data_IF_286009770362
#
_entry.id   IF_286009770362
#
_cell.length_a   1.000
_cell.length_b   1.000
_cell.length_c   1.000
_cell.angle_alpha   90.00
_cell.angle_beta   90.00
_cell.angle_gamma   90.00
#
_symmetry.space_group_name_H-M   'P 1'
#
loop_
_entity.id
_entity.type
_entity.pdbx_description
1 polymer ?
#
# COMPACT_ATOMS: atom_id res chain seq x y z
N UNK A 1 -5.43 11.18 5.45
CA UNK A 1 -4.64 10.62 6.66
C UNK A 1 -4.81 8.67 5.60
N UNK A 2 -3.18 8.43 6.06
CA UNK A 2 -2.96 7.00 5.76
C UNK A 2 -3.38 5.97 6.83
N UNK A 3 -4.38 5.40 6.45
CA UNK A 3 -5.48 4.07 7.30
C UNK A 3 -4.90 2.48 6.89
N UNK A 4 -4.65 2.12 7.56
CA UNK A 4 -4.56 0.77 7.22
C UNK A 4 -5.80 0.01 7.12
N UNK A 5 -5.44 -0.62 5.89
CA UNK A 5 -6.46 -1.53 4.85
C UNK A 5 -6.83 -3.26 5.43
N UNK A 6 -7.72 -3.83 5.98
CA UNK A 6 -7.80 -4.51 5.91
C UNK A 6 -7.84 -5.64 4.61
N UNK A 7 -7.42 -6.82 4.47
CA UNK A 7 -6.95 -7.37 3.14
C UNK A 7 -8.43 -7.80 2.67
N UNK A 8 -9.47 -8.45 3.34
CA UNK A 8 -10.62 -8.72 3.32
C UNK A 8 -11.22 -7.29 2.33
N UNK A 9 -11.06 -6.01 2.79
CA UNK A 9 -11.82 -4.89 2.26
C UNK A 9 -11.16 -4.85 0.77
N UNK A 10 -9.90 -5.75 0.47
CA UNK A 10 -9.12 -5.39 -0.73
C UNK A 10 -9.81 -6.70 -1.11
N UNK A 11 -9.83 -7.43 -1.54
CA UNK A 11 -10.69 -8.57 -1.59
C UNK A 11 -11.96 -8.13 -2.14
N UNK A 12 -13.05 -7.86 -1.84
CA UNK A 12 -14.13 -7.19 -1.49
C UNK A 12 -13.90 -6.14 -2.38
N UNK A 13 -13.15 -5.20 -3.12
CA UNK A 13 -13.27 -3.93 -4.07
C UNK A 13 -12.32 -4.43 -5.02
N UNK A 14 -12.00 -5.67 -5.23
CA UNK A 14 -11.16 -6.02 -6.09
C UNK A 14 -11.64 -7.22 -7.25
N UNK A 15 -12.55 -7.93 -6.50
CA UNK A 15 -13.08 -8.73 -7.38
C UNK A 15 -12.38 -10.04 -7.35
N UNK A 16 -11.06 -10.39 -7.10
CA UNK A 16 -9.47 -11.01 -6.70
C UNK A 16 -9.92 -12.07 -5.55
N UNK A 17 -9.57 -13.26 -5.85
CA UNK A 17 -9.46 -14.00 -5.15
C UNK A 17 -8.44 -14.15 -3.94
N UNK A 18 -8.89 -14.10 -2.76
CA UNK A 18 -7.88 -14.00 -1.32
C UNK A 18 -6.32 -15.23 -1.79
N UNK A 19 -6.21 -15.81 -2.31
CA UNK A 19 -5.71 -16.44 -2.59
C UNK A 19 -4.67 -15.80 -4.04
N UNK A 20 -4.72 -15.18 -5.07
CA UNK A 20 -4.13 -14.74 -5.49
C UNK A 20 -3.72 -13.50 -5.42
N UNK A 21 -4.58 -12.74 -4.54
CA UNK A 21 -3.85 -11.59 -3.87
C UNK A 21 -2.79 -11.32 -2.62
N UNK A 22 -2.79 -12.49 -1.84
CA UNK A 22 -1.67 -13.09 -1.06
C UNK A 22 -0.17 -13.42 -1.65
N UNK A 23 -0.06 -14.29 -3.20
CA UNK A 23 1.03 -14.55 -4.27
C UNK A 23 0.83 -13.18 -4.74
N UNK A 24 0.56 -12.19 -5.22
CA UNK A 24 0.87 -10.99 -5.64
C UNK A 24 1.49 -10.34 -3.79
N UNK A 25 1.03 -10.03 -3.19
CA UNK A 25 1.63 -9.20 -1.91
C UNK A 25 2.80 -10.24 -1.40
N UNK A 26 3.30 -11.31 -1.23
CA UNK A 26 4.13 -12.15 -1.45
C UNK A 26 5.18 -11.84 -2.19
N UNK A 27 4.98 -11.40 -3.42
CA UNK A 27 5.59 -11.32 -4.59
C UNK A 27 6.50 -10.22 -4.35
N UNK A 28 5.59 -8.79 -3.74
CA UNK A 28 6.09 -7.60 -3.69
C UNK A 28 6.81 -7.75 -2.23
N UNK A 29 6.74 -8.53 -1.66
CA UNK A 29 7.95 -8.42 -0.26
C UNK A 29 9.39 -8.88 -0.83
N UNK A 30 9.08 -10.08 -1.53
CA UNK A 30 11.11 -10.49 -2.42
C UNK A 30 11.39 -8.94 -3.41
N UNK A 31 10.06 -8.86 -4.02
CA UNK A 31 10.93 -7.59 -4.86
C UNK A 31 11.53 -6.47 -4.37
N UNK A 32 11.29 -6.20 -2.64
CA UNK A 32 11.51 -5.35 -1.84
C UNK A 32 10.78 -4.10 -2.28
N UNK A 33 9.49 -4.27 -2.63
CA UNK A 33 8.97 -2.95 -3.09
C UNK A 33 8.17 -1.74 -2.14
N UNK A 34 8.84 -0.80 -2.31
CA UNK A 34 8.83 0.81 -1.01
C UNK A 34 7.55 1.54 -1.55
N UNK A 35 6.52 0.67 -1.84
CA UNK A 35 5.22 1.36 -1.85
C UNK A 35 3.79 1.42 -0.73
N UNK A 36 4.07 0.12 -0.16
CA UNK A 36 3.24 -0.42 1.10
C UNK A 36 4.03 -1.30 1.47
N UNK A 37 3.50 -1.20 2.99
CA UNK A 37 4.11 -2.71 4.22
C UNK A 37 2.51 -3.45 3.69
N UNK A 38 2.84 -4.74 4.66
CA UNK A 38 2.10 -5.76 4.18
C UNK A 38 2.28 -6.03 5.66
N UNK A 39 1.46 -6.62 6.78
CA UNK A 39 2.05 -8.03 7.94
C UNK A 39 0.62 -8.70 8.08
N UNK A 40 1.07 -9.86 9.16
CA UNK A 40 0.01 -10.62 9.70
C UNK A 40 -0.43 -9.89 11.04
N UNK A 41 -1.40 -9.60 11.09
CA UNK A 41 -2.28 -9.34 12.45
C UNK A 41 -2.62 -10.20 12.97
N UNK A 42 -2.50 -11.19 13.87
CA UNK A 42 -3.26 -12.17 14.34
C UNK A 42 -3.62 -12.70 13.28
N UNK A 43 -4.85 -13.21 13.08
CA UNK A 43 -5.95 -14.20 12.10
C UNK A 43 -5.93 -12.83 10.42
N UNK A 44 -5.44 -11.66 10.41
CA UNK A 44 -6.19 -10.70 9.38
C UNK A 44 -4.57 -10.87 9.07
N UNK A 45 -4.68 -9.86 7.59
CA UNK A 45 -3.33 -9.55 7.23
C UNK A 45 -3.70 -8.08 7.00
N UNK A 46 -2.97 -7.21 7.31
CA UNK A 46 -3.29 -5.45 7.28
C UNK A 46 -2.17 -4.94 6.17
N UNK A 47 -2.17 -3.99 5.21
CA UNK A 47 -1.86 -3.64 3.92
C UNK A 47 -1.69 -1.79 5.05
N UNK A 48 -0.60 -1.00 4.99
CA UNK A 48 -0.79 0.14 5.11
C UNK A 48 0.54 0.94 4.22
N UNK A 49 0.06 2.11 3.51
CA UNK A 49 1.05 3.03 2.45
C UNK A 49 2.74 3.46 3.67
N UNK A 50 3.86 3.21 3.37
CA UNK A 50 5.19 3.40 3.45
C UNK A 50 4.92 5.12 3.50
N UNK A 51 5.21 4.75 4.60
CA UNK A 51 5.36 6.79 5.37
C UNK A 51 6.46 7.75 4.83
N UNK A 52 7.84 7.00 3.86
CA UNK A 52 8.50 7.92 3.02
C UNK A 52 7.92 7.97 1.85
N UNK A 53 7.31 6.74 1.35
CA UNK A 53 6.86 7.19 -0.30
C UNK A 53 5.61 7.77 -0.04
N UNK A 54 4.69 8.17 0.70
CA UNK A 54 3.90 8.76 0.78
C UNK A 54 4.55 10.60 1.44
N UNK A 55 5.56 11.03 1.92
CA UNK A 55 6.45 11.75 1.80
C UNK A 55 7.23 12.23 1.51
N UNK A 56 7.78 11.21 0.20
CA UNK A 56 8.54 11.52 -0.68
C UNK A 56 8.24 12.85 -1.84
N UNK A 57 8.62 13.90 -1.36
CA UNK A 57 8.74 15.32 -1.71
C UNK A 57 7.88 16.30 -2.61
N UNK A 58 7.39 16.77 -1.99
CA UNK A 58 6.28 18.19 -2.83
C UNK A 58 7.20 18.65 -3.60
N UNK A 59 8.52 18.16 -3.91
CA UNK A 59 9.24 18.94 -5.33
C UNK A 59 8.74 18.51 -6.71
N UNK A 60 8.08 17.17 -6.30
CA UNK A 60 7.95 16.56 -7.51
C UNK A 60 6.21 16.81 -7.76
N UNK A 61 5.64 17.06 -6.83
CA UNK A 61 3.94 17.38 -7.10
C UNK A 61 3.77 19.47 -7.75
N UNK A 62 2.79 19.47 -8.38
CA UNK A 62 2.48 20.42 -8.53
C UNK A 62 2.21 21.93 -8.00
N UNK A 63 2.69 21.45 -6.48
CA UNK A 63 3.06 22.56 -5.75
C UNK A 63 4.23 23.81 -5.58
N UNK A 64 4.95 23.05 -6.66
CA UNK A 64 6.28 23.86 -7.55
C UNK A 64 5.90 25.11 -8.20
N UNK A 65 4.23 25.10 -9.23
CA UNK A 65 3.95 26.04 -9.80
C UNK A 65 2.57 26.83 -8.70
N UNK A 66 2.74 26.75 -7.92
CA UNK A 66 1.60 27.69 -6.42
C UNK A 66 2.76 29.12 -5.73
N UNK A 67 4.45 29.10 -6.34
CA UNK A 67 5.09 30.49 -6.00
C UNK A 67 4.73 30.91 -7.04
N UNK A 68 3.62 31.44 -7.52
CA UNK A 68 2.84 32.55 -8.13
C UNK A 68 2.25 33.53 -7.30
#
# INVERSE_FOLDING_TARGET
>A
MNKPVDIHEIVDHTDLSWTYIKKILEQFREEQYVGFHFEKLGNSWIIWKDREHVLKQPRNTCGRFLDE
#
